data_IF_175232300406
#
_entry.id   IF_175232300406
#
_cell.length_a   1.000
_cell.length_b   1.000
_cell.length_c   1.000
_cell.angle_alpha   90.00
_cell.angle_beta   90.00
_cell.angle_gamma   90.00
#
_symmetry.space_group_name_H-M   'P 1'
#
loop_
_entity.id
_entity.type
_entity.pdbx_description
1 polymer ?
#
# COMPACT_ATOMS: atom_id res chain seq x y z
N UNK A 1 -52.29 -20.74 -8.35
CA UNK A 1 -52.10 -19.87 -6.82
C UNK A 1 -49.98 -19.54 -7.70
N UNK A 2 -49.81 -19.36 -8.63
CA UNK A 2 -48.53 -18.72 -8.89
C UNK A 2 -47.46 -18.00 -7.68
N UNK A 3 -46.98 -19.01 -6.98
CA UNK A 3 -45.83 -18.38 -5.93
C UNK A 3 -44.37 -18.03 -6.61
N UNK A 4 -44.69 -16.43 -6.19
CA UNK A 4 -43.32 -15.58 -6.85
C UNK A 4 -42.43 -15.77 -5.95
N UNK A 5 -41.73 -16.41 -6.40
CA UNK A 5 -40.40 -16.62 -5.45
C UNK A 5 -39.08 -15.15 -6.02
N UNK A 6 -39.15 -14.22 -5.04
CA UNK A 6 -38.78 -13.17 -4.90
C UNK A 6 -36.94 -13.59 -4.82
N UNK A 7 -36.40 -14.03 -5.47
CA UNK A 7 -35.56 -13.98 -5.14
C UNK A 7 -34.23 -12.51 -5.00
N UNK A 8 -34.39 -12.65 -3.84
CA UNK A 8 -33.28 -11.60 -2.90
C UNK A 8 -32.19 -12.44 -3.15
N UNK A 9 -31.18 -11.72 -3.88
CA UNK A 9 -29.69 -11.85 -3.84
C UNK A 9 -29.56 -10.76 -2.60
N UNK A 10 -29.35 -11.49 -1.85
CA UNK A 10 -28.58 -10.97 -0.63
C UNK A 10 -27.28 -10.41 -1.32
N UNK A 11 -27.26 -9.30 -1.14
CA UNK A 11 -25.89 -7.94 -1.29
C UNK A 11 -25.66 -8.93 -0.14
N UNK A 12 -24.73 -10.01 0.15
CA UNK A 12 -23.43 -9.67 0.80
C UNK A 12 -23.43 -8.09 0.70
N UNK A 13 -23.86 -7.34 2.05
CA UNK A 13 -23.23 -6.29 2.53
C UNK A 13 -22.13 -6.33 1.62
N UNK A 14 -22.01 -5.43 1.50
CA UNK A 14 -20.17 -5.06 1.09
C UNK A 14 -20.11 -4.19 2.07
N UNK A 15 -19.49 -5.14 3.11
CA UNK A 15 -19.38 -4.38 4.18
C UNK A 15 -18.16 -3.18 4.09
N UNK A 16 -18.68 -2.12 4.47
CA UNK A 16 -18.14 -1.10 3.76
C UNK A 16 -15.95 -1.06 4.00
N UNK A 17 -15.26 -1.07 3.44
CA UNK A 17 -13.98 -1.03 4.13
C UNK A 17 -13.79 -0.04 4.12
N UNK A 18 -13.45 0.26 5.32
CA UNK A 18 -12.90 1.91 5.46
C UNK A 18 -11.84 1.77 5.14
N UNK A 19 -11.11 2.83 4.92
CA UNK A 19 -10.06 3.41 4.44
C UNK A 19 -9.17 4.33 5.33
N UNK A 20 -8.65 4.44 6.24
CA UNK A 20 -7.96 5.16 7.19
C UNK A 20 -6.42 5.23 7.67
N UNK A 21 -5.83 6.25 7.97
CA UNK A 21 -4.64 6.49 8.60
C UNK A 21 -4.38 5.93 10.00
N UNK A 22 -3.13 4.97 9.25
CA UNK A 22 -3.19 3.71 10.67
C UNK A 22 -2.84 4.71 12.27
N UNK A 23 -2.88 3.94 13.23
CA UNK A 23 -2.48 4.46 14.41
C UNK A 23 -1.83 3.76 15.12
N UNK A 24 -1.46 3.93 16.41
CA UNK A 24 -1.06 2.78 17.37
C UNK A 24 -2.00 1.46 17.65
N UNK A 25 -3.12 1.43 17.96
CA UNK A 25 -4.28 0.77 17.61
C UNK A 25 -4.00 -0.36 17.16
N UNK A 26 -3.46 0.20 15.67
CA UNK A 26 -3.41 -0.89 14.18
C UNK A 26 -2.17 -2.40 14.91
N UNK A 27 -1.81 -1.68 15.56
CA UNK A 27 -0.52 -2.67 16.04
C UNK A 27 -1.08 -4.26 15.81
N UNK A 28 -2.11 -4.45 16.44
CA UNK A 28 -2.88 -6.11 16.03
C UNK A 28 -3.02 -6.74 15.29
N UNK A 29 -2.88 -6.20 13.81
CA UNK A 29 -2.57 -5.97 12.74
C UNK A 29 -1.54 -6.65 11.49
N UNK A 30 -0.12 -6.23 12.40
CA UNK A 30 1.15 -6.29 11.86
C UNK A 30 1.82 -7.32 11.30
N UNK A 31 1.35 -8.54 12.30
CA UNK A 31 1.78 -10.17 11.90
C UNK A 31 0.84 -10.10 10.35
N UNK A 32 -0.47 -9.90 10.41
CA UNK A 32 -1.09 -10.87 9.47
C UNK A 32 -0.94 -9.51 8.32
N UNK A 33 -0.58 -8.23 8.00
CA UNK A 33 0.15 -7.33 7.17
C UNK A 33 1.85 -8.30 6.27
N UNK A 34 2.53 -8.66 7.27
CA UNK A 34 3.36 -9.54 6.72
C UNK A 34 3.32 -10.57 6.23
N UNK A 35 2.44 -11.29 6.92
CA UNK A 35 1.87 -12.62 6.10
C UNK A 35 1.40 -12.77 4.55
N UNK A 36 0.98 -11.73 4.84
CA UNK A 36 0.20 -11.10 3.15
C UNK A 36 1.03 -10.57 2.41
N UNK A 37 2.18 -9.98 2.85
CA UNK A 37 3.31 -9.27 1.88
C UNK A 37 4.31 -10.69 1.61
N UNK A 38 4.63 -11.53 2.43
CA UNK A 38 5.48 -12.61 2.40
C UNK A 38 4.68 -13.54 1.11
N UNK A 39 3.50 -13.93 1.51
CA UNK A 39 2.34 -15.12 0.65
C UNK A 39 2.39 -14.51 -1.13
N UNK A 40 2.30 -12.98 -0.73
CA UNK A 40 1.88 -12.24 -2.05
C UNK A 40 3.31 -12.33 -3.28
N UNK A 41 4.55 -12.16 -1.90
CA UNK A 41 5.85 -11.98 -2.92
C UNK A 41 5.80 -13.70 -3.41
N UNK A 42 6.11 -14.87 -2.68
CA UNK A 42 6.34 -16.28 -2.85
C UNK A 42 5.40 -16.05 -4.49
N UNK A 43 4.07 -16.34 -4.59
CA UNK A 43 3.34 -16.57 -5.55
C UNK A 43 3.92 -15.54 -6.67
N UNK A 44 4.72 -14.31 -6.96
CA UNK A 44 5.18 -13.66 -7.72
C UNK A 44 6.54 -13.80 -8.19
N UNK A 45 7.48 -15.40 -7.37
CA UNK A 45 8.22 -15.63 -7.71
C UNK A 45 9.45 -14.27 -7.26
N UNK A 46 8.93 -12.90 -6.58
CA UNK A 46 9.76 -11.72 -6.29
C UNK A 46 10.19 -12.00 -4.98
N UNK A 47 11.70 -11.76 -4.61
CA UNK A 47 12.06 -11.28 -3.44
C UNK A 47 11.33 -9.35 -3.47
N UNK A 48 11.04 -9.60 -1.70
CA UNK A 48 10.55 -8.74 -1.18
C UNK A 48 11.65 -8.56 -0.06
N UNK A 49 12.18 -7.72 0.18
CA UNK A 49 12.96 -6.77 1.18
C UNK A 49 12.21 -7.36 2.42
N UNK A 50 12.72 -8.14 3.21
CA UNK A 50 11.65 -8.35 4.61
C UNK A 50 11.57 -7.13 5.74
N UNK A 51 10.79 -6.85 6.12
CA UNK A 51 10.08 -5.76 7.33
C UNK A 51 9.74 -6.46 8.45
N UNK A 52 10.61 -5.82 9.28
CA UNK A 52 9.84 -6.62 10.78
C UNK A 52 9.26 -6.14 11.46
N UNK A 53 8.04 -6.60 12.50
CA UNK A 53 6.91 -6.19 13.28
C UNK A 53 7.19 -4.57 13.54
N UNK A 54 8.43 -4.48 14.16
CA UNK A 54 9.04 -3.14 14.61
C UNK A 54 8.78 -2.10 13.44
N UNK A 55 9.05 -2.35 12.75
CA UNK A 55 9.31 -1.36 11.36
C UNK A 55 7.55 -0.52 11.31
N UNK A 56 6.98 -2.27 10.47
CA UNK A 56 5.64 -1.63 10.45
C UNK A 56 4.88 -1.05 11.50
N UNK A 57 4.81 -1.20 12.82
CA UNK A 57 4.36 -0.42 13.95
C UNK A 57 4.46 1.45 14.45
N UNK A 58 6.19 0.33 14.10
CA UNK A 58 6.74 2.51 13.78
C UNK A 58 6.11 3.28 12.74
N UNK A 59 5.60 2.71 11.67
CA UNK A 59 5.02 3.36 10.76
C UNK A 59 3.48 4.14 11.12
N UNK A 60 3.02 3.04 11.52
CA UNK A 60 1.78 3.01 12.32
C UNK A 60 1.55 4.29 13.18
N UNK A 61 2.43 4.11 14.74
CA UNK A 61 2.28 4.93 15.10
C UNK A 61 2.78 6.47 15.02
N UNK A 62 3.70 6.49 13.80
CA UNK A 62 3.87 7.74 13.17
C UNK A 62 3.32 8.43 12.31
N UNK A 63 1.97 7.83 12.34
CA UNK A 63 0.73 8.14 11.24
C UNK A 63 1.36 8.51 9.30
N UNK A 64 2.47 7.40 9.28
CA UNK A 64 3.07 7.75 7.79
C UNK A 64 2.38 6.11 7.18
N UNK A 65 1.36 5.41 7.62
CA UNK A 65 0.70 4.54 7.28
C UNK A 65 -0.65 4.50 6.60
N UNK A 66 -1.09 3.88 5.86
CA UNK A 66 -2.97 3.65 5.23
C UNK A 66 -2.85 2.35 5.68
N UNK A 67 -4.30 1.85 6.70
CA UNK A 67 -5.00 0.43 6.56
C UNK A 67 -6.25 0.59 6.14
N UNK A 68 -6.34 -0.57 5.08
CA UNK A 68 -8.24 -0.53 4.76
C UNK A 68 -8.13 -2.00 5.74
N UNK A 69 -9.68 -1.68 6.80
CA UNK A 69 -10.43 -2.40 7.40
C UNK A 69 -11.84 -2.96 7.07
N UNK A 70 -12.26 -4.08 6.61
CA UNK A 70 -13.42 -4.37 6.23
C UNK A 70 -14.61 -4.79 8.04
N UNK A 71 -14.86 -4.12 8.79
CA UNK A 71 -15.21 -4.04 9.77
C UNK A 71 -14.02 -4.16 11.02
N UNK A 72 -13.41 -5.52 11.49
CA UNK A 72 -12.30 -6.00 11.93
C UNK A 72 -11.37 -6.74 11.12
N UNK A 73 -11.55 -7.12 9.98
CA UNK A 73 -10.83 -7.76 9.29
C UNK A 73 -10.12 -7.11 8.28
N UNK A 74 -8.12 -7.48 8.56
CA UNK A 74 -7.61 -6.80 7.75
C UNK A 74 -7.97 -7.07 5.93
N UNK A 75 -7.48 -5.84 5.11
CA UNK A 75 -8.13 -6.12 4.16
C UNK A 75 -6.99 -5.45 3.06
N UNK A 76 -5.87 -4.26 3.26
CA UNK A 76 -4.83 -4.15 2.91
C UNK A 76 -4.49 -2.92 3.84
N UNK A 77 -2.72 -2.84 3.10
CA UNK A 77 -1.88 -1.89 3.55
C UNK A 77 -1.11 -0.91 2.60
N UNK A 78 -0.43 0.23 3.15
CA UNK A 78 0.71 0.62 2.70
C UNK A 78 0.80 1.68 3.57
N UNK A 79 2.17 2.29 3.35
CA UNK A 79 3.27 3.08 4.20
C UNK A 79 4.29 4.04 3.39
N UNK A 80 4.38 5.01 4.56
CA UNK A 80 5.04 5.81 3.37
C UNK A 80 7.00 6.08 4.17
N UNK A 81 7.91 6.89 2.87
CA UNK A 81 9.33 6.55 3.29
C UNK A 81 8.96 8.00 3.30
N UNK A 82 10.37 8.70 3.50
CA UNK A 82 10.89 9.85 3.09
C UNK A 82 12.36 10.25 3.77
N UNK A 83 12.85 10.98 2.62
CA UNK A 83 14.93 10.87 2.18
C UNK A 83 14.67 12.38 2.05
N UNK A 84 16.07 12.34 2.20
CA UNK A 84 16.46 14.10 1.73
C UNK A 84 15.88 14.92 2.86
N UNK A 85 16.47 14.86 3.55
CA UNK A 85 15.48 15.75 4.14
C UNK A 85 13.99 16.15 3.93
N UNK A 86 12.99 15.43 3.96
CA UNK A 86 11.87 15.29 3.33
C UNK A 86 11.58 15.80 2.30
N UNK A 87 12.43 16.13 1.33
CA UNK A 87 12.22 15.93 0.05
C UNK A 87 11.67 15.72 -0.74
N UNK A 88 11.92 14.04 -0.87
CA UNK A 88 11.39 12.93 -1.48
C UNK A 88 10.40 11.83 -0.29
N UNK A 89 9.00 11.35 -0.51
CA UNK A 89 8.36 11.05 -0.49
C UNK A 89 7.74 9.90 -1.40
N UNK A 90 8.03 8.63 -0.77
CA UNK A 90 7.76 7.24 -1.21
C UNK A 90 6.31 6.93 -1.29
N UNK A 91 5.76 6.47 -1.49
CA UNK A 91 4.16 5.47 -1.05
C UNK A 91 5.55 4.10 -1.33
N UNK A 92 4.92 3.37 -0.29
CA UNK A 92 5.46 1.86 -0.76
C UNK A 92 4.57 0.69 0.22
N UNK A 93 4.95 -0.50 0.19
CA UNK A 93 4.36 -1.79 0.74
C UNK A 93 2.95 -1.83 0.83
N UNK A 94 2.68 -1.19 -0.80
CA UNK A 94 1.15 -1.71 -1.05
C UNK A 94 0.54 -3.34 -0.89
N UNK A 95 -0.25 -3.60 -0.58
CA UNK A 95 -0.75 -4.91 -0.46
C UNK A 95 -2.46 -5.09 0.28
N UNK A 96 -2.75 -5.71 -0.79
CA UNK A 96 -4.29 -5.56 -0.44
C UNK A 96 -4.81 -7.55 -0.42
N UNK A 97 -5.07 -8.05 0.92
CA UNK A 97 -5.44 -9.19 1.13
C UNK A 97 -6.16 -9.83 -0.02
N UNK A 98 -5.88 -11.25 -0.33
CA UNK A 98 -6.47 -11.77 -1.01
C UNK A 98 -8.08 -12.21 -1.69
N UNK A 99 -8.78 -11.90 -0.36
CA UNK A 99 -10.29 -11.92 0.04
C UNK A 99 -10.85 -10.63 -0.76
N UNK A 100 -10.09 -9.15 -0.89
CA UNK A 100 -10.26 -8.13 -1.12
C UNK A 100 -10.27 -7.63 -2.40
N UNK A 101 -9.78 -8.56 -3.24
CA UNK A 101 -9.11 -8.07 -4.36
C UNK A 101 -9.87 -8.22 -5.60
N UNK A 102 -10.01 -7.48 -6.50
CA UNK A 102 -10.58 -6.86 -7.68
C UNK A 102 -12.18 -5.80 -7.04
N UNK A 103 -11.63 -5.06 -6.15
CA UNK A 103 -12.71 -4.22 -5.16
C UNK A 103 -12.43 -3.09 -5.86
N UNK A 104 -11.25 -2.58 -6.65
CA UNK A 104 -10.80 -1.09 -6.16
C UNK A 104 -10.15 -0.73 -5.20
N UNK A 105 -9.69 -1.43 -4.07
CA UNK A 105 -9.36 -1.13 -3.09
C UNK A 105 -7.81 -0.56 -2.94
N UNK A 106 -7.18 -1.62 -3.73
CA UNK A 106 -5.69 -1.10 -4.14
C UNK A 106 -5.52 0.39 -4.32
N UNK A 107 -5.97 1.21 -5.29
CA UNK A 107 -6.19 2.41 -5.53
C UNK A 107 -6.83 3.31 -4.60
N UNK A 108 -7.84 2.99 -3.78
CA UNK A 108 -8.40 4.06 -3.17
C UNK A 108 -7.08 3.73 -1.87
N UNK A 109 -6.57 2.87 -1.52
CA UNK A 109 -5.42 2.80 -0.94
C UNK A 109 -4.08 3.80 -1.14
N UNK A 110 -3.63 3.12 -2.33
CA UNK A 110 -2.69 4.45 -2.68
C UNK A 110 -3.45 5.89 -3.19
N UNK A 111 -4.61 6.48 -2.97
CA UNK A 111 -5.08 7.45 -3.42
C UNK A 111 -4.83 8.41 -2.03
N UNK A 112 -5.64 7.24 -0.85
CA UNK A 112 -5.02 7.74 0.28
C UNK A 112 -3.83 7.95 1.05
N UNK A 113 -2.62 6.99 0.28
CA UNK A 113 -1.52 7.43 1.04
C UNK A 113 -0.99 8.84 0.13
N UNK A 114 -1.09 9.01 -1.20
CA UNK A 114 -1.08 10.22 -1.56
C UNK A 114 -1.22 11.59 -1.21
N UNK A 115 -2.48 11.44 -0.71
CA UNK A 115 -3.26 12.80 0.03
C UNK A 115 -2.61 13.00 1.27
N UNK A 116 -2.54 11.84 2.22
CA UNK A 116 -1.54 11.99 3.65
C UNK A 116 -0.16 12.37 2.97
N UNK A 117 0.59 11.90 2.46
CA UNK A 117 2.09 12.46 1.56
C UNK A 117 2.02 14.04 1.31
N UNK A 118 1.09 14.40 0.43
CA UNK A 118 0.95 15.87 -0.06
C UNK A 118 0.67 16.48 1.19
N UNK A 119 -0.30 16.03 2.00
CA UNK A 119 -0.56 16.95 3.52
C UNK A 119 0.29 17.13 4.39
N UNK A 120 1.24 16.21 4.33
CA UNK A 120 2.77 16.34 5.61
C UNK A 120 3.46 16.91 5.16
N UNK A 121 3.82 16.69 3.82
CA UNK A 121 4.92 17.37 3.10
C UNK A 121 4.65 17.66 1.25
N UNK A 122 3.82 19.37 1.53
CA UNK A 122 3.11 19.96 0.59
C UNK A 122 4.31 20.11 -0.48
N UNK A 123 5.59 19.66 -0.36
CA UNK A 123 7.13 20.84 -1.46
C UNK A 123 7.33 19.26 -2.09
N UNK A 124 7.32 17.98 -1.09
CA UNK A 124 8.15 16.76 -1.40
C UNK A 124 7.65 16.30 -2.91
N UNK A 125 8.65 15.81 -3.66
CA UNK A 125 8.27 15.16 -5.15
C UNK A 125 7.69 13.70 -3.79
N UNK A 126 6.57 13.11 -4.81
CA UNK A 126 6.11 12.32 -4.40
C UNK A 126 6.54 10.92 -5.74
N UNK A 127 6.76 9.55 -4.96
CA UNK A 127 7.30 9.10 -6.15
C UNK A 127 6.83 7.32 -5.26
N UNK A 128 6.99 6.44 -6.62
CA UNK A 128 6.55 5.29 -6.32
C UNK A 128 7.57 4.24 -6.89
N UNK A 129 8.24 3.18 -6.93
CA UNK A 129 9.02 2.30 -7.33
C UNK A 129 8.32 0.99 -7.59
N UNK A 130 8.51 0.32 -8.85
CA UNK A 130 7.23 -0.82 -9.08
C UNK A 130 8.04 -1.18 -10.29
N UNK A 131 7.65 -2.58 -10.29
CA UNK A 131 8.24 -3.57 -11.09
C UNK A 131 6.78 -4.53 -12.02
N UNK A 132 5.49 -4.05 -11.19
CA UNK A 132 4.45 -4.76 -11.55
C UNK A 132 3.14 -3.94 -12.56
N UNK A 133 3.33 -4.41 -14.13
CA UNK A 133 2.26 -3.85 -14.55
C UNK A 133 0.96 -2.96 -14.09
N UNK A 134 0.48 -3.82 -13.44
CA UNK A 134 -1.06 -3.67 -12.94
C UNK A 134 -0.90 -2.48 -11.79
N UNK A 135 0.36 -2.17 -11.01
CA UNK A 135 1.12 -1.19 -10.01
C UNK A 135 1.28 0.29 -10.89
N UNK A 136 2.14 -0.13 -12.05
CA UNK A 136 2.27 1.20 -12.90
C UNK A 136 1.24 1.68 -13.71
N UNK A 137 0.17 0.80 -14.49
CA UNK A 137 -1.00 1.07 -14.75
C UNK A 137 -1.74 2.14 -13.44
N UNK A 138 -1.96 1.45 -12.93
CA UNK A 138 -2.67 2.38 -11.44
C UNK A 138 -1.98 3.93 -11.49
N UNK A 139 -0.83 3.47 -11.02
CA UNK A 139 0.08 4.92 -10.92
C UNK A 139 -0.15 6.42 -12.00
N UNK A 140 -0.55 5.78 -13.19
CA UNK A 140 -0.59 6.77 -14.45
C UNK A 140 -1.81 7.49 -14.42
N UNK A 141 -2.72 6.56 -13.75
CA UNK A 141 -4.27 6.86 -13.42
C UNK A 141 -4.26 7.26 -12.50
N UNK A 142 -3.62 7.69 -11.62
CA UNK A 142 -3.43 8.76 -10.50
C UNK A 142 -2.70 9.53 -10.70
N UNK A 143 -2.37 10.55 -12.17
CA UNK A 143 -1.33 10.97 -12.60
C UNK A 143 0.27 11.16 -11.81
N UNK A 144 0.93 9.81 -11.94
CA UNK A 144 2.49 9.62 -11.88
C UNK A 144 2.64 9.30 -13.18
N UNK A 145 3.92 10.58 -13.18
CA UNK A 145 4.76 10.30 -14.72
C UNK A 145 6.00 9.04 -14.63
N UNK A 146 5.98 8.32 -15.53
CA UNK A 146 7.49 7.12 -15.22
C UNK A 146 8.34 8.50 -15.65
N UNK A 147 9.63 7.85 -14.98
CA UNK A 147 11.01 8.61 -14.98
C UNK A 147 11.72 7.51 -15.11
N UNK A 148 13.11 7.57 -15.23
CA UNK A 148 14.48 7.39 -15.47
C UNK A 148 15.24 7.18 -13.66
N UNK A 149 15.63 6.20 -13.20
CA UNK A 149 16.01 6.29 -11.87
C UNK A 149 17.41 7.84 -11.97
N UNK A 150 18.15 8.02 -12.57
CA UNK A 150 18.68 9.17 -12.81
C UNK A 150 17.90 10.46 -12.62
N UNK A 151 16.72 10.19 -12.82
CA UNK A 151 15.92 11.47 -12.31
C UNK A 151 15.15 11.80 -11.03
N UNK A 152 15.29 10.86 -10.16
CA UNK A 152 14.73 10.68 -8.93
C UNK A 152 15.97 11.46 -8.34
N UNK A 153 16.89 10.91 -7.51
CA UNK A 153 17.56 11.59 -6.45
C UNK A 153 18.99 10.77 -6.26
N UNK A 154 20.07 11.43 -5.94
CA UNK A 154 21.48 11.13 -5.90
C UNK A 154 21.48 10.51 -4.20
N UNK A 155 20.85 10.57 -3.33
CA UNK A 155 20.21 9.77 -1.89
C UNK A 155 21.37 8.63 -1.83
N UNK A 156 22.04 8.26 -1.30
CA UNK A 156 22.57 6.91 -1.24
C UNK A 156 21.56 6.57 0.15
N UNK A 157 21.22 6.81 0.81
CA UNK A 157 20.31 6.26 1.96
C UNK A 157 19.23 5.85 1.31
N UNK A 158 18.38 6.66 0.50
CA UNK A 158 17.39 6.00 -0.56
C UNK A 158 17.66 4.70 -1.37
N UNK A 159 18.88 4.70 -2.14
CA UNK A 159 19.04 3.53 -2.55
C UNK A 159 19.66 2.50 -1.95
N UNK A 160 20.47 2.80 -0.78
CA UNK A 160 20.63 1.31 0.45
C UNK A 160 19.46 1.11 0.77
N UNK A 161 18.32 1.11 0.67
CA UNK A 161 16.87 0.67 0.66
C UNK A 161 16.79 0.11 0.25
N UNK A 162 17.31 -0.17 -1.69
CA UNK A 162 16.86 -1.23 -2.78
C UNK A 162 17.94 -2.35 -2.41
N UNK A 163 19.09 -2.18 -1.80
CA UNK A 163 20.31 -3.35 -1.96
C UNK A 163 19.36 -4.73 -1.95
N UNK A 164 18.51 -5.11 -0.84
CA UNK A 164 17.66 -6.02 -0.81
C UNK A 164 16.77 -6.40 -1.90
N UNK A 165 16.63 -5.72 -3.05
CA UNK A 165 15.74 -6.05 -4.09
C UNK A 165 16.79 -7.00 -5.03
N UNK A 166 16.14 -8.08 -5.97
CA UNK A 166 16.69 -8.69 -7.05
C UNK A 166 16.75 -7.77 -8.34
N UNK A 167 15.69 -6.66 -8.38
CA UNK A 167 15.83 -5.39 -9.59
C UNK A 167 17.09 -5.03 -9.50
N UNK A 168 17.53 -4.80 -7.88
CA UNK A 168 18.89 -3.31 -7.57
C UNK A 168 20.16 -3.10 -8.72
N UNK A 169 20.29 -4.39 -9.51
CA UNK A 169 21.68 -3.93 -10.82
C UNK A 169 20.97 -3.50 -11.96
#
# INVERSE_FOLDING_TARGET
LTTIILYTKSTMDTQQIDVMVADASHEVYVDTILETIRNAAAVRGTGIAERTHEYVATKMKEGKAIIALCGDTFAGFTYIESWGNKQYVATSGLIVHPDFRGLGLAKRIKQASFQLARLRWPRAKIFSLTSGAAVMKMNTELGYVPVTFNELTDDEAFWKGCEGCINHE
#
